data_IF_332393180274
#
_entry.id   IF_332393180274
#
_cell.length_a   1.000
_cell.length_b   1.000
_cell.length_c   1.000
_cell.angle_alpha   90.00
_cell.angle_beta   90.00
_cell.angle_gamma   90.00
#
_symmetry.space_group_name_H-M   'P 1'
#
loop_
_entity.id
_entity.type
_entity.pdbx_description
1 polymer ?
#
# COMPACT_ATOMS: atom_id res chain seq x y z
N UNK A 1 13.74 -4.27 -29.24
CA UNK A 1 13.28 -4.13 -28.40
C UNK A 1 13.32 -2.82 -27.96
N UNK A 2 13.42 -2.03 -28.33
CA UNK A 2 12.97 -0.63 -27.60
C UNK A 2 11.91 -0.31 -27.18
N UNK A 3 11.39 -1.35 -27.34
CA UNK A 3 9.96 -1.53 -26.98
C UNK A 3 10.14 -1.37 -24.99
N UNK A 4 10.88 -1.75 -25.35
CA UNK A 4 10.92 -2.36 -23.35
C UNK A 4 11.19 -1.09 -22.51
N UNK A 5 11.87 -0.31 -23.12
CA UNK A 5 12.32 1.25 -22.34
C UNK A 5 10.57 2.14 -22.58
N UNK A 6 9.76 1.48 -23.49
CA UNK A 6 8.67 2.48 -23.23
C UNK A 6 7.72 1.76 -22.16
N UNK A 7 7.90 0.49 -22.67
CA UNK A 7 6.96 -0.05 -21.20
C UNK A 7 7.28 0.30 -19.99
N UNK A 8 8.42 0.76 -19.36
CA UNK A 8 8.94 1.05 -18.12
C UNK A 8 8.49 2.47 -18.18
N UNK A 9 8.27 2.95 -18.76
CA UNK A 9 7.79 4.86 -18.87
C UNK A 9 6.35 4.87 -18.85
N UNK A 10 5.65 3.60 -19.32
CA UNK A 10 4.70 3.89 -19.06
C UNK A 10 3.80 3.55 -17.55
N UNK A 11 4.30 2.34 -16.59
CA UNK A 11 4.32 1.96 -15.86
C UNK A 11 3.40 3.05 -14.90
N UNK A 12 1.76 2.76 -14.44
CA UNK A 12 0.85 3.72 -13.40
C UNK A 12 1.62 3.40 -12.43
N UNK A 13 2.32 2.34 -12.14
CA UNK A 13 2.27 2.19 -10.40
C UNK A 13 3.96 1.32 -10.21
N UNK A 14 3.68 1.60 -9.22
CA UNK A 14 4.83 1.14 -8.42
C UNK A 14 5.35 -0.10 -7.75
N UNK A 15 6.47 -0.88 -7.57
CA UNK A 15 6.39 -2.30 -6.82
C UNK A 15 7.12 -2.31 -5.72
N UNK A 16 6.73 -3.00 -4.82
CA UNK A 16 7.54 -2.48 -3.26
C UNK A 16 7.51 -4.03 -2.75
N UNK A 17 8.32 -4.08 -1.84
CA UNK A 17 8.74 -5.51 -1.13
C UNK A 17 9.49 -5.17 0.34
N UNK A 18 9.23 -5.78 1.39
CA UNK A 18 9.07 -5.75 2.58
C UNK A 18 9.43 -6.83 3.15
N UNK A 19 10.74 -7.39 3.52
CA UNK A 19 10.56 -8.50 4.38
C UNK A 19 11.12 -7.95 5.84
N UNK A 20 9.33 -8.25 6.70
CA UNK A 20 9.08 -7.81 8.38
C UNK A 20 9.53 -9.05 8.71
N UNK A 21 9.23 -9.19 10.09
CA UNK A 21 9.92 -10.21 11.14
C UNK A 21 8.97 -10.78 11.06
N UNK A 22 7.66 -10.62 10.96
CA UNK A 22 6.52 -11.56 10.89
C UNK A 22 6.16 -12.23 9.44
N UNK A 23 5.39 -11.22 8.79
CA UNK A 23 5.35 -11.67 7.22
C UNK A 23 6.08 -11.00 6.39
N UNK A 24 6.02 -11.45 5.05
CA UNK A 24 6.58 -10.72 4.13
C UNK A 24 5.59 -10.13 2.92
N UNK A 25 5.95 -8.98 2.43
CA UNK A 25 5.17 -8.21 2.08
C UNK A 25 5.69 -7.69 0.80
N UNK A 26 4.62 -7.44 -0.35
CA UNK A 26 5.15 -7.70 -1.82
C UNK A 26 3.50 -7.01 -2.02
N UNK A 27 4.02 -6.13 -3.11
CA UNK A 27 2.71 -5.57 -3.73
C UNK A 27 3.13 -4.43 -4.93
N UNK A 28 1.94 -3.67 -5.29
CA UNK A 28 1.98 -2.93 -5.89
C UNK A 28 1.21 -1.17 -5.36
N UNK A 29 1.86 0.23 -5.89
CA UNK A 29 0.36 0.73 -5.10
C UNK A 29 0.64 1.63 -6.28
N UNK A 30 -0.57 2.62 -6.70
CA UNK A 30 -0.67 3.02 -7.65
C UNK A 30 -1.02 4.66 -7.04
N UNK A 31 -0.24 5.57 -7.51
CA UNK A 31 -0.51 6.92 -6.96
C UNK A 31 -2.15 7.39 -7.29
N UNK A 32 -2.02 8.47 -6.31
CA UNK A 32 -4.05 9.13 -6.44
C UNK A 32 -3.59 9.78 -7.86
N UNK A 33 -4.86 9.79 -8.28
CA UNK A 33 -4.95 10.49 -9.68
C UNK A 33 -5.36 11.75 -9.12
N UNK A 34 -6.56 12.67 -9.26
CA UNK A 34 -6.74 13.98 -8.81
C UNK A 34 -7.10 13.80 -7.17
N UNK A 35 -7.74 12.64 -6.65
CA UNK A 35 -7.94 13.29 -5.27
C UNK A 35 -8.16 11.53 -5.10
N UNK A 36 -8.21 11.46 -3.67
CA UNK A 36 -8.10 10.32 -2.90
C UNK A 36 -6.70 9.88 -2.80
N UNK A 37 -6.53 8.45 -2.17
CA UNK A 37 -5.61 8.11 -2.07
C UNK A 37 -4.98 6.91 -3.11
N UNK A 38 -3.21 6.83 -2.59
CA UNK A 38 -2.80 5.88 -3.54
C UNK A 38 -3.53 4.45 -3.36
N UNK A 39 -3.80 3.74 -4.18
CA UNK A 39 -4.29 2.57 -4.16
C UNK A 39 -3.10 1.25 -3.75
N UNK A 40 -3.14 0.48 -3.05
CA UNK A 40 -2.32 -0.48 -2.82
C UNK A 40 -3.39 -1.79 -2.63
N UNK A 41 -2.21 -2.88 -3.60
CA UNK A 41 -2.52 -3.96 -3.89
C UNK A 41 -1.24 -4.81 -2.98
N UNK A 42 -1.75 -5.62 -1.69
CA UNK A 42 -0.57 -5.39 -0.76
C UNK A 42 -1.01 -6.86 -0.65
N UNK A 43 0.25 -8.08 -1.00
CA UNK A 43 0.18 -9.08 -1.15
C UNK A 43 1.16 -9.74 0.22
N UNK A 44 0.85 -10.54 1.18
CA UNK A 44 1.11 -11.31 2.34
C UNK A 44 1.78 -12.32 1.82
N UNK A 45 3.11 -12.76 2.22
CA UNK A 45 3.56 -14.47 1.96
C UNK A 45 3.39 -14.57 1.09
N UNK A 46 2.59 -14.09 0.08
CA UNK A 46 2.51 -14.74 -1.32
C UNK A 46 1.74 -15.51 -1.38
N UNK A 47 0.68 -15.62 -0.43
CA UNK A 47 -0.63 -16.27 -0.23
C UNK A 47 -1.86 -15.49 -0.29
N UNK A 48 -1.73 -14.12 0.34
CA UNK A 48 -3.00 -13.49 0.67
C UNK A 48 -2.53 -12.03 -0.04
N UNK A 49 -4.14 -11.55 -0.65
CA UNK A 49 -3.25 -10.15 -1.47
C UNK A 49 -4.98 -9.18 -0.80
N UNK A 50 -4.57 -8.34 -0.58
CA UNK A 50 -5.59 -7.72 0.35
C UNK A 50 -5.67 -5.63 -0.83
N UNK A 51 -6.59 -5.40 -0.92
CA UNK A 51 -6.77 -4.29 -1.38
C UNK A 51 -7.15 -2.98 -0.65
N UNK A 52 -5.82 -2.15 -0.51
CA UNK A 52 -6.12 -0.83 1.04
C UNK A 52 -5.67 0.17 -0.02
N UNK A 53 -5.01 1.46 0.93
CA UNK A 53 -5.06 3.01 0.26
C UNK A 53 -4.23 3.32 1.85
N UNK A 54 -3.21 4.15 0.74
CA UNK A 54 -2.29 4.97 1.99
C UNK A 54 -2.69 6.03 1.96
N UNK A 55 -3.22 6.49 3.32
CA UNK A 55 -3.94 7.29 3.69
C UNK A 55 -2.93 8.24 4.52
N UNK A 56 -3.05 9.80 3.79
CA UNK A 56 -1.91 10.40 4.45
C UNK A 56 -3.09 11.31 5.86
N UNK A 57 -2.10 11.00 7.27
CA UNK A 57 -3.04 11.53 8.00
C UNK A 57 -1.91 12.53 8.39
N UNK A 58 -2.63 13.78 9.72
CA UNK A 58 -1.19 14.81 9.77
C UNK A 58 -0.37 14.77 10.44
N UNK A 59 -0.30 13.58 11.00
CA UNK A 59 1.45 13.50 11.16
C UNK A 59 2.12 12.10 10.49
N UNK A 60 1.33 11.38 9.81
CA UNK A 60 2.11 10.46 9.32
C UNK A 60 1.20 9.71 8.52
N UNK A 61 1.56 8.36 7.65
CA UNK A 61 0.66 8.35 7.20
C UNK A 61 0.12 6.50 7.57
N UNK A 62 -1.17 6.40 7.19
CA UNK A 62 -0.98 4.98 7.50
C UNK A 62 -1.76 3.77 6.38
N UNK A 63 -2.12 2.85 6.84
CA UNK A 63 -2.65 1.86 5.55
C UNK A 63 -4.20 2.15 5.97
N UNK A 64 -5.01 2.27 4.73
CA UNK A 64 -6.93 2.16 4.63
C UNK A 64 -7.04 0.72 4.05
N UNK A 65 -7.79 0.01 5.41
CA UNK A 65 -7.61 -1.16 5.61
C UNK A 65 -9.07 -1.75 4.41
N UNK A 66 -9.37 -2.34 4.20
CA UNK A 66 -10.69 -2.66 3.25
C UNK A 66 -12.33 -2.33 4.59
N UNK A 67 -13.49 -1.54 4.61
CA UNK A 67 -13.96 -1.14 5.44
C UNK A 67 -15.40 -1.27 4.62
N UNK A 68 -16.25 -1.37 5.80
CA UNK A 68 -17.32 -1.20 5.44
C UNK A 68 -18.68 -0.60 6.40
N UNK A 69 -19.69 -0.01 5.58
CA UNK A 69 -20.64 1.30 6.65
C UNK A 69 -21.35 0.67 7.29
N UNK A 70 -21.79 1.03 8.42
CA UNK A 70 -23.08 0.15 9.08
C UNK A 70 -23.77 2.15 9.72
N UNK A 71 -24.91 1.96 9.77
CA UNK A 71 -25.17 2.92 10.25
C UNK A 71 -24.91 4.02 9.71
N UNK A 72 -23.97 4.50 9.26
CA UNK A 72 -23.40 5.98 8.96
C UNK A 72 -21.72 5.80 9.83
N UNK A 73 -21.31 4.56 9.99
CA UNK A 73 -20.22 4.37 10.42
C UNK A 73 -19.17 3.70 10.06
N UNK A 74 -18.12 3.63 9.60
CA UNK A 74 -17.35 3.21 8.78
C UNK A 74 -16.59 1.98 10.25
N UNK A 75 -16.69 0.69 9.08
CA UNK A 75 -15.94 -0.05 10.12
C UNK A 75 -15.43 -0.86 9.34
N UNK A 76 -14.09 -1.15 9.98
CA UNK A 76 -12.57 -2.02 9.09
C UNK A 76 -12.56 -3.30 9.05
N UNK A 77 -13.05 -4.24 7.86
CA UNK A 77 -12.66 -5.68 7.49
C UNK A 77 -11.68 -6.17 7.77
N UNK A 78 -10.36 -5.66 8.66
CA UNK A 78 -9.45 -5.74 8.69
C UNK A 78 -8.47 -5.38 10.30
N UNK A 79 -8.45 -5.62 10.81
CA UNK A 79 -7.73 -5.55 12.53
C UNK A 79 -6.20 -5.92 12.40
N UNK A 80 -5.12 -4.87 12.58
CA UNK A 80 -3.95 -5.37 12.88
C UNK A 80 -4.11 -5.27 14.51
N UNK A 81 -2.92 -6.54 15.00
CA UNK A 81 -2.84 -6.40 16.18
C UNK A 81 -1.66 -5.44 16.46
N UNK A 82 -1.97 -4.57 17.30
CA UNK A 82 -0.76 -3.39 17.72
C UNK A 82 0.55 -4.15 17.89
N UNK A 83 0.61 -5.60 18.43
CA UNK A 83 2.21 -6.00 18.27
C UNK A 83 3.05 -5.64 16.61
N UNK A 84 2.31 -5.68 15.64
CA UNK A 84 2.73 -5.18 14.35
C UNK A 84 2.50 -4.17 14.19
N UNK A 85 2.57 -2.94 15.24
CA UNK A 85 2.70 -1.37 14.87
C UNK A 85 3.75 -1.14 14.18
N UNK A 86 5.15 -1.40 14.51
CA UNK A 86 6.44 -1.42 13.93
C UNK A 86 6.75 -1.67 12.76
N UNK A 87 6.07 -2.69 12.40
CA UNK A 87 6.37 -3.66 11.33
C UNK A 87 5.55 -2.51 10.16
N UNK A 88 4.46 -2.42 10.44
CA UNK A 88 3.32 -1.75 9.56
C UNK A 88 4.15 -0.08 9.29
N UNK A 89 4.96 0.69 10.08
CA UNK A 89 5.20 1.75 10.20
C UNK A 89 6.53 1.54 9.02
N UNK A 90 7.27 0.50 9.03
CA UNK A 90 8.65 0.12 8.05
C UNK A 90 7.89 -0.01 6.66
N UNK A 91 6.62 -0.79 6.56
CA UNK A 91 6.00 -1.29 5.25
C UNK A 91 5.84 -0.28 4.95
N UNK A 92 5.02 0.84 5.70
CA UNK A 92 4.43 1.79 5.19
C UNK A 92 5.95 2.74 4.32
N UNK A 93 6.97 3.29 4.82
CA UNK A 93 8.09 3.56 4.55
C UNK A 93 8.25 3.03 3.58
N UNK A 94 8.24 1.96 3.56
CA UNK A 94 9.05 1.17 1.74
C UNK A 94 7.66 1.22 0.59
N UNK A 95 6.42 1.71 1.17
CA UNK A 95 5.80 2.11 0.10
C UNK A 95 5.54 3.35 -0.02
N UNK A 96 6.02 4.46 0.66
CA UNK A 96 5.81 5.68 0.01
C UNK A 96 7.09 6.33 -0.56
N UNK A 97 8.73 5.24 0.17
CA UNK A 97 9.51 5.13 -0.77
C UNK A 97 9.41 4.77 -2.37
N UNK A 98 8.64 3.99 -2.53
CA UNK A 98 8.51 3.71 -4.11
C UNK A 98 8.01 4.73 -4.85
N UNK A 99 6.72 5.16 -4.03
CA UNK A 99 5.58 6.42 -4.47
C UNK A 99 6.66 7.20 -4.93
N UNK A 100 7.66 7.80 -4.12
CA UNK A 100 8.36 8.73 -4.41
C UNK A 100 9.15 8.38 -5.48
N UNK A 101 9.80 7.00 -5.87
CA UNK A 101 10.96 6.49 -7.12
C UNK A 101 10.23 6.56 -8.37
N UNK A 102 8.84 7.04 -8.20
CA UNK A 102 8.17 7.09 -9.23
C UNK A 102 7.79 8.33 -10.11
N UNK A 103 8.48 9.67 -9.37
CA UNK A 103 8.31 10.82 -10.09
C UNK A 103 10.24 10.82 -10.14
#
# INVERSE_FOLDING_TARGET
MAKKEKEKKSKDYAEFKFKGETFDYTGRVYPAKKKGNPFIYLTINDVITIQCHLVEGKKSSFIGWPSYEVDGKWKSNIYVDEDLNDEMDSLIEVIEKALEDME
#
